data_IF_341248680072
#
_entry.id   IF_341248680072
#
_cell.length_a   1.000
_cell.length_b   1.000
_cell.length_c   1.000
_cell.angle_alpha   90.00
_cell.angle_beta   90.00
_cell.angle_gamma   90.00
#
_symmetry.space_group_name_H-M   'P 1'
#
loop_
_entity.id
_entity.type
_entity.pdbx_description
1 polymer ?
#
# COMPACT_ATOMS: atom_id res chain seq x y z
N UNK A 1 -41.11 25.96 -18.54
CA UNK A 1 -41.41 25.66 -16.78
C UNK A 1 -39.69 24.75 -17.12
N UNK A 2 -38.94 25.40 -16.60
CA UNK A 2 -37.21 25.03 -16.49
C UNK A 2 -36.93 23.47 -15.72
N UNK A 3 -36.49 22.93 -16.44
CA UNK A 3 -35.63 21.44 -15.87
C UNK A 3 -34.81 21.96 -14.97
N UNK A 4 -34.89 21.69 -13.73
CA UNK A 4 -33.99 21.33 -12.79
C UNK A 4 -32.49 21.50 -12.84
N UNK A 5 -32.19 22.17 -12.99
CA UNK A 5 -30.73 21.95 -12.62
C UNK A 5 -30.06 20.91 -11.74
N UNK A 6 -29.29 19.38 -12.44
CA UNK A 6 -28.76 18.37 -11.28
C UNK A 6 -28.23 18.90 -10.50
N UNK A 7 -28.44 19.60 -9.44
CA UNK A 7 -27.49 19.64 -8.56
C UNK A 7 -26.18 18.69 -8.41
N UNK A 8 -25.04 18.40 -8.78
CA UNK A 8 -24.17 17.32 -8.77
C UNK A 8 -23.32 17.01 -7.43
N UNK A 9 -24.21 16.41 -6.66
CA UNK A 9 -23.58 15.87 -5.35
C UNK A 9 -22.24 15.42 -5.39
N UNK A 10 -21.12 16.60 -5.07
CA UNK A 10 -19.62 16.63 -5.12
C UNK A 10 -19.40 15.03 -4.39
N UNK A 11 -20.49 14.65 -3.05
CA UNK A 11 -20.18 13.31 -2.49
C UNK A 11 -20.35 11.74 -3.50
N UNK A 12 -21.39 12.62 -4.52
CA UNK A 12 -21.46 11.38 -5.42
C UNK A 12 -20.19 11.23 -6.38
N UNK A 13 -19.81 12.09 -6.83
CA UNK A 13 -18.83 11.94 -7.53
C UNK A 13 -17.58 11.59 -6.86
N UNK A 14 -17.65 11.86 -5.28
CA UNK A 14 -16.33 10.94 -4.67
C UNK A 14 -16.70 9.54 -4.18
N UNK A 15 -17.89 9.04 -4.86
CA UNK A 15 -18.05 7.53 -4.90
C UNK A 15 -18.14 6.33 -6.28
N UNK A 16 -18.12 7.19 -6.68
CA UNK A 16 -17.83 6.25 -8.82
C UNK A 16 -16.38 6.26 -8.49
N UNK A 17 -15.49 4.84 -9.09
CA UNK A 17 -14.44 4.76 -9.59
C UNK A 17 -13.96 5.80 -10.50
N UNK A 18 -14.80 5.85 -11.27
CA UNK A 18 -14.78 6.71 -12.80
C UNK A 18 -14.38 8.40 -12.53
N UNK A 19 -14.46 8.53 -10.91
CA UNK A 19 -13.99 9.72 -10.37
C UNK A 19 -13.30 9.92 -9.10
N UNK A 20 -12.82 8.50 -9.08
CA UNK A 20 -11.89 8.15 -7.64
C UNK A 20 -10.41 8.78 -8.23
N UNK A 21 -9.60 9.42 -7.40
CA UNK A 21 -8.37 9.94 -7.56
C UNK A 21 -7.21 8.45 -7.76
N UNK A 22 -7.71 7.44 -7.39
CA UNK A 22 -6.92 6.04 -7.52
C UNK A 22 -7.11 5.46 -8.48
N UNK A 23 -7.98 6.26 -9.65
CA UNK A 23 -8.06 5.41 -10.46
C UNK A 23 -6.84 5.09 -11.68
N UNK A 24 -5.68 5.55 -11.44
CA UNK A 24 -4.15 5.09 -11.71
C UNK A 24 -3.77 3.88 -11.84
N UNK A 25 -4.28 3.42 -10.26
CA UNK A 25 -3.50 2.19 -9.44
C UNK A 25 -4.68 1.72 -9.88
N UNK A 26 -5.74 1.86 -9.37
CA UNK A 26 -6.84 0.86 -9.43
C UNK A 26 -7.21 0.31 -10.76
N UNK A 27 -7.56 1.50 -11.35
CA UNK A 27 -8.09 0.95 -13.02
C UNK A 27 -6.65 0.96 -14.07
N UNK A 28 -7.31 -0.20 -15.41
CA UNK A 28 -6.47 0.28 -16.56
C UNK A 28 -6.86 1.44 -16.91
N UNK A 29 -5.34 2.23 -17.90
CA UNK A 29 -5.78 3.65 -18.61
C UNK A 29 -6.27 3.04 -19.90
N UNK A 30 -6.62 1.87 -20.03
CA UNK A 30 -7.44 0.92 -21.47
C UNK A 30 -9.03 0.71 -21.26
N UNK A 31 -9.32 0.93 -20.11
CA UNK A 31 -10.95 0.79 -19.90
C UNK A 31 -11.62 1.91 -20.38
N UNK A 32 -12.98 1.26 -21.06
CA UNK A 32 -13.93 2.11 -21.72
C UNK A 32 -14.52 2.71 -20.40
N UNK A 33 -15.86 3.76 -20.76
CA UNK A 33 -16.28 4.51 -19.41
C UNK A 33 -17.23 3.33 -19.37
N UNK A 34 -17.80 2.99 -20.02
CA UNK A 34 -18.56 1.63 -20.07
C UNK A 34 -17.93 0.63 -18.85
N UNK A 35 -17.03 0.37 -19.47
CA UNK A 35 -16.23 -0.96 -18.54
C UNK A 35 -16.24 -0.77 -17.14
N UNK A 36 -16.08 0.88 -16.88
CA UNK A 36 -15.67 1.54 -16.12
C UNK A 36 -16.98 1.45 -14.65
N UNK A 37 -18.27 2.01 -15.80
CA UNK A 37 -19.45 1.91 -15.11
C UNK A 37 -19.81 0.20 -14.45
N UNK A 38 -19.19 -0.42 -15.09
CA UNK A 38 -19.67 -1.85 -14.89
C UNK A 38 -19.00 -2.14 -13.35
N UNK A 39 -17.79 -1.96 -13.69
CA UNK A 39 -17.23 -2.43 -12.17
C UNK A 39 -17.35 -1.44 -11.18
N UNK A 40 -17.65 -0.36 -11.46
CA UNK A 40 -17.99 0.23 -10.26
C UNK A 40 -19.53 0.13 -9.91
N UNK A 41 -20.46 -0.86 -10.40
CA UNK A 41 -21.61 -1.52 -9.64
C UNK A 41 -21.43 -2.76 -8.84
N UNK A 42 -20.37 -2.83 -9.00
CA UNK A 42 -19.43 -4.09 -8.50
C UNK A 42 -19.43 -4.26 -7.25
N UNK A 43 -18.44 -3.16 -7.39
CA UNK A 43 -17.67 -2.88 -5.61
C UNK A 43 -18.33 -2.17 -4.83
N UNK A 44 -18.12 -2.62 -3.77
CA UNK A 44 -19.25 -2.37 -2.49
C UNK A 44 -18.91 -1.03 -1.55
N UNK A 45 -19.36 0.11 -2.00
CA UNK A 45 -18.48 0.86 -1.74
C UNK A 45 -18.49 1.18 0.32
N UNK A 46 -17.30 1.87 0.97
CA UNK A 46 -17.09 2.16 1.80
C UNK A 46 -17.35 1.64 3.14
N UNK A 47 -16.65 0.76 3.80
CA UNK A 47 -16.12 0.19 4.91
C UNK A 47 -15.80 0.83 5.58
N UNK A 48 -15.75 2.22 6.62
CA UNK A 48 -14.87 2.96 7.14
C UNK A 48 -14.53 1.60 8.31
N UNK A 49 -13.14 2.12 9.00
CA UNK A 49 -12.51 1.22 9.99
C UNK A 49 -11.76 2.17 10.87
N UNK A 50 -11.77 1.83 11.87
CA UNK A 50 -11.45 2.38 13.38
C UNK A 50 -9.53 2.31 13.06
N UNK A 51 -8.99 3.07 13.82
CA UNK A 51 -7.61 2.78 14.06
C UNK A 51 -7.45 1.56 14.98
N UNK A 52 -6.73 0.40 14.87
CA UNK A 52 -6.61 -0.72 15.29
C UNK A 52 -7.61 -1.69 15.22
N UNK A 53 -8.59 -1.72 14.22
CA UNK A 53 -9.47 -2.20 13.68
C UNK A 53 -8.62 -3.33 12.72
N UNK A 54 -9.73 -4.61 12.68
CA UNK A 54 -9.24 -5.39 11.55
C UNK A 54 -10.29 -5.58 10.11
N UNK A 55 -9.22 -4.97 9.36
CA UNK A 55 -10.43 -5.60 8.20
C UNK A 55 -10.29 -7.20 7.54
N UNK A 56 -9.42 -8.25 8.30
CA UNK A 56 -9.34 -9.66 8.34
C UNK A 56 -8.41 -10.24 9.10
N UNK A 57 -8.82 -11.56 9.12
CA UNK A 57 -7.97 -12.39 10.05
C UNK A 57 -6.98 -13.45 9.37
N UNK A 58 -5.69 -14.03 9.35
CA UNK A 58 -5.39 -14.89 8.98
C UNK A 58 -6.14 -16.29 9.20
N UNK A 59 -6.28 -16.51 8.18
CA UNK A 59 -7.18 -18.10 8.38
C UNK A 59 -8.36 -17.95 7.80
N UNK A 60 -8.79 -16.64 7.68
CA UNK A 60 -10.49 -16.39 7.40
C UNK A 60 -10.24 -17.03 5.79
N UNK A 61 -11.49 -17.21 5.29
CA UNK A 61 -11.70 -17.33 3.91
C UNK A 61 -11.93 -16.10 3.22
N UNK A 62 -10.88 -16.03 2.36
CA UNK A 62 -10.90 -15.01 1.30
C UNK A 62 -12.22 -14.94 0.93
N UNK A 63 -12.78 -13.53 0.88
CA UNK A 63 -14.37 -13.45 -0.12
C UNK A 63 -14.12 -12.07 -1.01
N UNK A 64 -13.09 -11.24 -0.76
CA UNK A 64 -13.06 -10.33 -1.45
C UNK A 64 -11.92 -9.71 -1.22
N UNK A 65 -11.07 -8.74 -2.47
CA UNK A 65 -10.15 -8.02 -2.60
C UNK A 65 -10.67 -6.52 -1.73
N UNK A 66 -9.43 -5.82 -1.07
CA UNK A 66 -9.50 -5.03 -0.62
C UNK A 66 -8.93 -3.45 -1.88
N UNK A 67 -9.15 -2.31 -1.70
CA UNK A 67 -8.79 -1.57 -2.03
C UNK A 67 -8.78 -0.17 -0.70
N UNK A 68 -7.46 0.12 -0.32
CA UNK A 68 -7.36 0.95 0.58
C UNK A 68 -7.80 2.43 0.06
N UNK A 69 -9.40 3.17 0.11
CA UNK A 69 -9.42 4.63 0.11
C UNK A 69 -8.94 5.70 0.26
N UNK A 70 -8.90 5.44 1.63
CA UNK A 70 -8.91 6.17 2.46
C UNK A 70 -7.46 5.74 3.78
N UNK A 71 -6.70 6.50 4.34
CA UNK A 71 -6.07 6.04 5.27
C UNK A 71 -4.48 4.68 5.08
N UNK A 72 -4.23 4.11 5.86
CA UNK A 72 -3.63 3.17 5.72
C UNK A 72 -3.32 1.88 6.65
N UNK A 73 -3.20 0.56 6.00
CA UNK A 73 -3.22 -0.86 7.25
C UNK A 73 -1.97 -0.95 6.65
N UNK A 74 -1.58 -1.93 7.70
CA UNK A 74 -0.70 -3.03 7.99
C UNK A 74 -1.29 -4.62 7.78
N UNK A 75 -0.39 -5.60 7.01
CA UNK A 75 -0.64 -6.88 7.00
C UNK A 75 0.61 -7.54 7.68
N UNK A 76 0.12 -8.29 8.80
CA UNK A 76 1.03 -9.11 9.68
C UNK A 76 0.67 -10.74 9.71
N UNK A 77 1.63 -11.75 9.61
CA UNK A 77 1.52 -12.62 10.10
C UNK A 77 2.08 -13.23 11.36
N UNK A 78 1.40 -13.80 11.74
CA UNK A 78 1.63 -14.17 13.23
C UNK A 78 2.07 -15.79 13.15
N UNK A 79 3.07 -15.75 14.02
CA UNK A 79 3.33 -17.84 14.17
C UNK A 79 2.47 -18.09 15.00
N UNK A 80 3.00 -19.90 15.11
CA UNK A 80 2.81 -20.74 16.60
C UNK A 80 2.74 -20.04 18.15
N UNK A 81 3.82 -19.75 17.90
CA UNK A 81 4.37 -18.90 19.53
C UNK A 81 3.59 -17.47 19.60
N UNK A 82 3.21 -16.78 18.84
CA UNK A 82 2.69 -15.52 18.98
C UNK A 82 3.36 -14.50 18.29
N UNK A 83 4.55 -14.87 17.56
CA UNK A 83 5.61 -13.73 17.28
C UNK A 83 4.72 -13.06 16.04
N UNK A 84 4.57 -11.86 15.96
CA UNK A 84 3.69 -11.41 15.08
C UNK A 84 4.91 -10.15 13.97
N UNK A 85 4.92 -10.53 12.65
CA UNK A 85 5.51 -10.10 11.98
C UNK A 85 4.72 -9.24 10.39
N UNK A 86 5.65 -7.69 10.90
CA UNK A 86 4.62 -7.00 9.70
C UNK A 86 4.92 -7.29 8.38
N UNK A 87 4.41 -7.54 6.88
CA UNK A 87 5.11 -8.08 6.07
C UNK A 87 4.27 -7.22 5.15
N UNK A 88 3.07 -6.39 5.74
CA UNK A 88 3.45 -5.04 4.32
C UNK A 88 2.57 -3.93 5.40
N UNK A 89 2.89 -2.86 4.41
CA UNK A 89 2.33 -1.65 4.92
C UNK A 89 1.32 -1.26 3.60
N UNK A 90 0.25 -0.62 3.79
CA UNK A 90 -0.61 -0.77 2.42
C UNK A 90 -1.15 0.79 2.45
N UNK A 91 -0.63 2.14 1.30
CA UNK A 91 -1.09 3.24 1.16
C UNK A 91 -2.56 3.44 0.80
N UNK A 92 -2.95 4.43 0.62
CA UNK A 92 -4.58 4.53 -0.37
C UNK A 92 -3.97 4.40 -1.42
N UNK A 93 -4.58 3.47 -2.17
CA UNK A 93 -4.48 3.47 -3.68
C UNK A 93 -4.02 1.63 -3.71
N UNK A 94 -3.42 1.50 -2.60
CA UNK A 94 -3.08 0.24 -2.70
C UNK A 94 -3.71 -1.09 -2.31
N UNK A 95 -3.80 -1.94 -2.96
CA UNK A 95 -5.02 -3.44 -2.65
C UNK A 95 -4.31 -4.33 -1.35
N UNK A 96 -4.74 -5.00 -0.74
CA UNK A 96 -4.78 -5.37 0.67
C UNK A 96 -5.71 -6.87 0.46
N UNK A 97 -5.16 -8.43 0.75
CA UNK A 97 -5.85 -9.37 0.19
C UNK A 97 -5.10 -10.26 -0.74
N UNK A 98 -4.40 -9.93 -1.52
CA UNK A 98 -4.04 -10.59 -2.12
C UNK A 98 -2.72 -11.92 -2.10
N UNK A 99 -2.85 -12.06 -0.49
CA UNK A 99 -2.15 -13.06 -0.19
C UNK A 99 -3.25 -14.62 0.02
N UNK A 100 -4.52 -14.19 0.05
CA UNK A 100 -5.35 -15.26 -0.14
C UNK A 100 -5.94 -15.71 -1.74
N UNK A 101 -5.23 -15.31 -2.67
CA UNK A 101 -5.13 -14.98 -3.61
C UNK A 101 -5.49 -16.67 -4.60
N UNK A 102 -4.10 -17.23 -4.04
CA UNK A 102 -3.71 -18.51 -4.43
C UNK A 102 -4.54 -19.92 -3.49
N UNK A 103 -4.47 -19.18 -2.22
CA UNK A 103 -5.02 -20.20 -1.23
C UNK A 103 -6.64 -20.46 -1.03
N UNK A 104 -7.39 -19.04 -1.24
CA UNK A 104 -8.43 -19.18 -1.05
C UNK A 104 -8.78 -18.44 0.38
N UNK A 105 -7.56 -19.07 1.29
CA UNK A 105 -7.70 -17.89 2.39
C UNK A 105 -6.46 -16.84 2.86
N UNK A 106 -6.73 -15.97 3.87
CA UNK A 106 -5.49 -14.93 4.17
C UNK A 106 -4.65 -15.63 4.97
N UNK A 107 -3.63 -15.18 4.55
CA UNK A 107 -2.18 -15.41 5.34
C UNK A 107 -1.56 -14.87 6.19
N UNK A 108 -2.38 -13.61 6.55
CA UNK A 108 -2.26 -12.23 7.46
C UNK A 108 -3.26 -11.64 8.03
N UNK A 109 -3.16 -11.39 9.45
CA UNK A 109 -4.19 -10.11 9.72
C UNK A 109 -3.82 -8.73 8.58
N UNK A 110 -4.78 -8.62 8.14
CA UNK A 110 -5.13 -6.80 8.20
C UNK A 110 -5.16 -5.94 9.19
N UNK A 111 -4.60 -4.88 9.43
CA UNK A 111 -5.20 -4.01 10.47
C UNK A 111 -5.18 -2.09 10.11
N UNK A 112 -6.28 -1.87 10.24
CA UNK A 112 -5.99 -0.25 10.65
C UNK A 112 -4.98 0.56 10.92
N UNK A 113 -4.19 1.35 10.31
CA UNK A 113 -2.95 1.93 11.38
C UNK A 113 -3.61 3.25 12.08
N UNK A 114 -4.99 4.17 11.36
CA UNK A 114 -5.71 5.26 11.68
C UNK A 114 -7.06 4.73 11.03
N UNK A 115 -7.90 5.50 11.39
CA UNK A 115 -9.08 6.30 10.85
C UNK A 115 -9.32 5.72 9.39
N UNK A 116 -9.58 4.59 8.82
CA UNK A 116 -9.37 4.13 7.52
C UNK A 116 -10.62 3.84 7.14
N UNK A 117 -10.41 3.69 5.78
CA UNK A 117 -11.74 2.93 4.76
C UNK A 117 -11.27 2.69 3.71
N UNK A 118 -12.08 1.31 2.95
CA UNK A 118 -11.78 0.31 1.22
C UNK A 118 -13.05 0.62 1.00
N UNK A 119 -12.76 0.31 -0.53
CA UNK A 119 -13.10 -0.04 -1.23
C UNK A 119 -13.46 -1.82 -1.09
N UNK A 120 -14.39 -2.61 -1.36
CA UNK A 120 -14.55 -4.04 -1.31
C UNK A 120 -15.07 -4.25 -2.34
N UNK A 121 -14.29 -5.36 -3.17
CA UNK A 121 -14.69 -5.82 -4.60
C UNK A 121 -14.70 -7.26 -4.05
N UNK A 122 -16.19 -8.16 -4.20
CA UNK A 122 -16.06 -9.53 -3.70
C UNK A 122 -15.77 -10.36 -5.12
N UNK A 123 -15.04 -11.48 -4.74
CA UNK A 123 -14.08 -12.02 -5.59
C UNK A 123 -15.09 -13.07 -6.57
N UNK A 124 -16.87 -13.14 -5.97
CA UNK A 124 -17.20 -14.03 -6.94
C UNK A 124 -17.92 -12.66 -8.21
N UNK A 125 -18.18 -11.65 -7.85
CA UNK A 125 -18.03 -10.38 -9.02
C UNK A 125 -17.61 -10.17 -9.90
N UNK A 126 -16.03 -10.12 -9.10
CA UNK A 126 -14.79 -9.94 -9.93
C UNK A 126 -14.64 -11.04 -10.59
N UNK A 127 -15.07 -12.34 -10.35
CA UNK A 127 -14.40 -13.69 -11.28
C UNK A 127 -15.51 -12.94 -12.66
N UNK A 128 -16.94 -12.77 -12.24
CA UNK A 128 -18.11 -12.94 -13.33
C UNK A 128 -17.71 -11.40 -14.25
N UNK A 129 -16.91 -10.68 -13.51
CA UNK A 129 -16.84 -9.46 -14.41
C UNK A 129 -15.30 -9.64 -15.20
N UNK A 130 -13.80 -10.83 -15.00
CA UNK A 130 -13.09 -11.08 -15.61
C UNK A 130 -13.52 -11.42 -16.66
N UNK A 131 -14.55 -12.24 -16.53
CA UNK A 131 -14.99 -13.46 -17.88
C UNK A 131 -16.15 -12.59 -19.24
N UNK A 132 -15.96 -11.25 -18.60
CA UNK A 132 -16.62 -10.21 -19.52
C UNK A 132 -15.91 -9.23 -20.10
N UNK A 133 -14.66 -9.18 -19.28
CA UNK A 133 -13.99 -7.66 -19.59
C UNK A 133 -12.61 -8.26 -19.74
N UNK A 134 -11.98 -8.51 -21.10
CA UNK A 134 -10.59 -8.38 -21.25
C UNK A 134 -9.24 -7.49 -20.77
N UNK A 135 -9.96 -6.45 -20.70
CA UNK A 135 -9.26 -5.21 -20.15
C UNK A 135 -9.13 -5.03 -18.53
N UNK A 136 -10.30 -5.80 -18.04
CA UNK A 136 -9.94 -5.73 -16.34
C UNK A 136 -8.55 -6.68 -16.12
N UNK A 137 -9.18 -8.16 -16.43
CA UNK A 137 -7.64 -9.15 -16.76
C UNK A 137 -6.41 -8.34 -16.71
N UNK A 138 -6.11 -7.96 -17.68
CA UNK A 138 -4.72 -7.39 -18.02
C UNK A 138 -4.54 -6.63 -16.73
N UNK A 139 -5.77 -5.59 -16.13
CA UNK A 139 -5.68 -5.00 -14.58
C UNK A 139 -4.82 -5.73 -13.69
N UNK A 140 -5.92 -6.97 -13.45
CA UNK A 140 -5.69 -7.78 -12.25
C UNK A 140 -4.50 -8.19 -11.99
N UNK A 141 -3.58 -9.00 -13.45
CA UNK A 141 -2.62 -9.94 -13.55
C UNK A 141 -1.69 -8.32 -13.30
N UNK A 142 -1.69 -7.14 -13.56
CA UNK A 142 -0.59 -6.04 -13.58
C UNK A 142 -0.73 -6.13 -11.76
N UNK A 143 -1.69 -5.96 -11.23
CA UNK A 143 -1.71 -6.00 -9.86
C UNK A 143 -1.29 -7.14 -8.72
N UNK A 144 -1.87 -8.17 -9.56
CA UNK A 144 -0.68 -9.13 -8.87
C UNK A 144 0.71 -8.89 -9.22
N UNK A 145 1.19 -8.54 -10.55
CA UNK A 145 2.46 -8.74 -10.48
C UNK A 145 3.21 -7.66 -10.07
N UNK A 146 2.69 -6.47 -9.51
CA UNK A 146 2.91 -5.27 -8.47
C UNK A 146 3.15 -5.82 -7.17
N UNK A 147 1.67 -6.91 -6.48
CA UNK A 147 1.68 -7.07 -5.43
C UNK A 147 2.91 -8.14 -5.12
N UNK A 148 3.66 -8.77 -6.27
CA UNK A 148 4.59 -9.68 -6.12
C UNK A 148 6.09 -8.76 -6.37
N UNK A 149 6.20 -7.54 -7.07
CA UNK A 149 7.12 -6.87 -6.76
C UNK A 149 7.15 -6.58 -5.64
N UNK A 150 6.19 -5.60 -4.36
CA UNK A 150 6.59 -4.95 -3.49
C UNK A 150 6.81 -6.31 -2.57
N UNK A 151 6.65 -7.70 -2.44
CA UNK A 151 7.21 -8.96 -1.51
C UNK A 151 8.45 -8.77 -1.88
N UNK A 152 8.89 -8.84 -2.97
CA UNK A 152 10.14 -9.00 -3.60
C UNK A 152 11.15 -8.19 -2.92
N UNK A 153 10.73 -6.39 -3.09
CA UNK A 153 11.36 -5.49 -2.27
C UNK A 153 11.17 -5.56 -0.93
N UNK A 154 10.52 -6.18 0.06
CA UNK A 154 10.37 -6.39 1.42
C UNK A 154 11.22 -7.41 1.15
N UNK A 155 11.55 -8.64 0.81
CA UNK A 155 12.87 -9.68 0.99
C UNK A 155 13.84 -8.99 1.10
N UNK A 156 14.03 -7.85 -0.47
CA UNK A 156 15.37 -7.10 -0.30
C UNK A 156 16.31 -6.82 0.74
N UNK A 157 14.90 -6.02 1.31
CA UNK A 157 15.55 -5.34 2.70
C UNK A 157 15.53 -5.91 3.52
N UNK A 158 14.84 -7.26 3.78
CA UNK A 158 14.80 -8.12 4.82
C UNK A 158 16.28 -8.63 4.72
N UNK A 159 16.65 -8.92 3.29
CA UNK A 159 18.15 -9.76 3.37
C UNK A 159 19.17 -9.17 3.02
N UNK A 160 19.00 -7.67 3.61
CA UNK A 160 20.18 -6.32 4.01
C UNK A 160 20.97 -7.19 5.11
N UNK A 161 22.19 -6.96 5.65
CA UNK A 161 22.78 -7.14 6.86
C UNK A 161 22.77 -5.94 7.15
N UNK A 162 22.76 -4.67 7.41
CA UNK A 162 23.17 -3.79 8.29
C UNK A 162 21.39 -2.96 7.74
N UNK A 163 20.92 -2.50 9.28
CA UNK A 163 19.85 -1.89 9.96
C UNK A 163 19.71 -0.76 8.96
N UNK A 164 20.58 0.26 8.80
CA UNK A 164 20.68 1.47 8.21
C UNK A 164 20.39 1.69 6.67
N UNK A 165 20.92 -0.04 5.50
CA UNK A 165 20.75 -0.44 4.64
C UNK A 165 19.00 -1.08 4.25
N UNK A 166 18.68 -1.39 5.20
CA UNK A 166 17.34 -1.67 5.59
C UNK A 166 16.22 -0.22 5.56
N UNK A 167 16.84 0.71 6.10
CA UNK A 167 16.22 1.80 6.70
C UNK A 167 15.89 2.96 5.39
N UNK A 168 17.52 3.07 4.95
CA UNK A 168 17.39 3.80 3.21
C UNK A 168 16.40 3.28 2.54
N UNK A 169 16.68 1.60 1.72
CA UNK A 169 15.81 0.64 0.98
C UNK A 169 14.18 1.41 1.62
N UNK A 170 13.90 0.94 2.34
CA UNK A 170 12.81 1.18 3.04
C UNK A 170 12.11 2.95 3.32
N UNK A 171 12.95 4.06 3.36
CA UNK A 171 12.43 5.36 2.65
C UNK A 171 12.77 5.58 1.62
N UNK A 172 13.31 4.83 0.33
CA UNK A 172 13.30 5.48 -0.83
C UNK A 172 11.77 4.43 -1.46
N UNK A 173 11.66 3.13 -1.08
CA UNK A 173 10.28 2.38 -1.66
C UNK A 173 9.21 3.42 -1.08
N UNK A 174 8.57 4.18 0.06
CA UNK A 174 7.84 4.75 0.80
C UNK A 174 7.75 6.14 -0.35
N UNK A 175 8.91 6.52 -0.32
CA UNK A 175 8.88 7.89 -1.47
C UNK A 175 8.48 7.32 -3.16
N UNK A 176 8.82 6.22 -3.50
CA UNK A 176 8.60 5.99 -4.65
C UNK A 176 6.98 5.97 -4.86
N UNK A 177 6.44 4.84 -3.87
CA UNK A 177 5.16 4.94 -3.47
C UNK A 177 4.81 6.52 -3.65
N UNK A 178 4.91 6.96 -2.79
CA UNK A 178 4.22 8.27 -2.80
C UNK A 178 4.34 9.32 -4.12
N UNK A 179 5.40 9.08 -4.81
CA UNK A 179 5.26 9.80 -6.17
C UNK A 179 4.11 9.06 -7.36
N UNK A 180 4.33 7.00 -6.94
CA UNK A 180 2.94 6.58 -7.83
C UNK A 180 1.63 7.39 -7.66
N UNK A 181 1.04 7.34 -6.45
CA UNK A 181 0.27 8.40 -5.82
C UNK A 181 -0.40 10.14 -5.85
N UNK A 182 0.93 10.01 -7.25
CA UNK A 182 0.75 11.69 -7.48
C UNK A 182 0.87 12.81 -6.13
N UNK A 183 1.16 12.22 -5.00
CA UNK A 183 1.82 12.74 -3.47
C UNK A 183 3.00 13.51 -3.64
N UNK A 184 3.63 14.28 -3.12
CA UNK A 184 4.79 15.08 -2.23
C UNK A 184 5.55 13.89 -1.90
N UNK A 185 6.28 13.77 -2.69
CA UNK A 185 7.41 12.35 -2.61
C UNK A 185 8.39 12.60 -1.18
N UNK A 186 8.67 13.82 -1.06
CA UNK A 186 9.37 14.24 -0.11
C UNK A 186 9.17 14.77 0.83
N UNK A 187 7.67 14.49 1.40
CA UNK A 187 7.25 15.08 2.78
C UNK A 187 5.76 14.05 2.87
N UNK A 188 6.40 12.91 3.21
CA UNK A 188 5.53 11.72 4.26
C UNK A 188 5.01 11.86 5.49
N UNK A 189 3.88 11.63 5.59
CA UNK A 189 3.45 11.20 6.68
C UNK A 189 3.56 9.82 7.00
N UNK A 190 3.90 9.22 7.85
CA UNK A 190 4.33 7.94 8.37
C UNK A 190 3.06 7.28 9.25
N UNK A 191 2.16 6.54 8.22
CA UNK A 191 1.06 5.75 8.93
C UNK A 191 1.31 5.02 10.14
N UNK A 192 2.42 4.52 10.12
CA UNK A 192 2.70 3.30 11.23
C UNK A 192 3.46 3.96 12.34
N UNK A 193 3.83 3.24 13.59
CA UNK A 193 4.29 2.87 14.61
C UNK A 193 5.77 3.15 14.57
N UNK A 194 6.88 3.27 15.41
CA UNK A 194 7.95 2.72 15.21
C UNK A 194 8.21 1.16 15.32
N UNK A 195 7.31 0.75 16.06
CA UNK A 195 7.49 -0.69 16.85
C UNK A 195 6.73 -1.39 15.25
N UNK A 196 5.72 -0.77 14.61
CA UNK A 196 5.17 -1.34 13.20
C UNK A 196 6.80 -1.36 12.15
N UNK A 197 7.60 0.21 12.26
CA UNK A 197 8.51 -0.17 11.26
C UNK A 197 9.89 -0.87 11.74
N UNK A 198 10.02 -1.24 13.09
CA UNK A 198 10.88 -2.16 13.11
C UNK A 198 10.70 -3.80 13.41
N UNK A 199 9.47 -4.03 13.65
CA UNK A 199 8.54 -5.47 12.66
C UNK A 199 8.99 -5.09 11.70
N UNK A 200 8.71 -4.75 10.20
CA UNK A 200 8.59 -4.66 9.01
C UNK A 200 10.14 -4.72 8.67
N UNK A 201 10.92 -3.93 9.40
CA UNK A 201 12.28 -4.05 8.85
C UNK A 201 13.25 -4.95 9.49
N UNK A 202 12.52 -6.19 10.50
CA UNK A 202 13.14 -7.36 10.89
C UNK A 202 14.78 -6.49 12.07
N UNK A 203 14.04 -5.82 12.87
CA UNK A 203 14.81 -4.73 13.66
C UNK A 203 14.45 -4.52 15.28
N UNK A 204 15.48 -4.21 15.60
CA UNK A 204 14.64 -3.77 16.99
C UNK A 204 14.16 -1.95 17.22
N UNK A 205 13.40 -2.19 17.63
CA UNK A 205 12.31 -0.06 18.11
C UNK A 205 13.91 0.40 18.02
N UNK A 206 14.99 0.63 19.13
CA UNK A 206 15.75 1.33 19.38
C UNK A 206 16.61 1.72 17.97
N UNK A 207 16.97 0.40 17.31
CA UNK A 207 17.46 0.96 16.16
C UNK A 207 17.16 1.37 15.26
N UNK A 208 15.57 1.48 14.59
CA UNK A 208 14.98 2.23 13.93
C UNK A 208 15.28 3.65 14.17
N UNK A 209 15.09 4.21 16.08
CA UNK A 209 14.93 5.34 16.33
C UNK A 209 16.98 6.13 15.92
N UNK A 210 17.46 5.03 16.19
CA UNK A 210 19.13 5.38 15.90
C UNK A 210 19.28 5.60 14.24
N UNK A 211 19.16 5.01 13.47
CA UNK A 211 19.07 4.96 12.47
C UNK A 211 18.50 6.11 11.39
N UNK A 212 17.27 6.87 11.94
CA UNK A 212 16.72 7.79 11.88
C UNK A 212 17.06 9.46 12.11
N UNK A 213 17.85 9.19 13.27
CA UNK A 213 18.53 10.03 14.17
C UNK A 213 19.89 10.57 13.19
N UNK A 214 20.52 9.45 12.93
CA UNK A 214 21.98 9.52 12.18
C UNK A 214 21.87 9.95 11.08
N UNK A 215 20.21 9.65 10.34
CA UNK A 215 20.30 9.90 8.64
C UNK A 215 19.65 11.75 8.89
N UNK A 216 19.13 11.95 10.33
CA UNK A 216 18.86 13.32 10.43
C UNK A 216 19.75 14.32 10.72
N UNK A 217 21.14 13.93 11.35
CA UNK A 217 22.35 14.34 11.93
C UNK A 217 23.48 14.46 10.47
N UNK A 218 23.21 13.26 9.13
CA UNK A 218 24.01 13.71 8.29
C UNK A 218 23.20 14.52 7.44
N UNK A 219 21.68 15.31 7.41
CA UNK A 219 21.39 16.28 6.65
C UNK A 219 20.45 15.56 5.59
N UNK A 220 19.86 14.07 5.75
CA UNK A 220 19.70 13.55 4.11
C UNK A 220 17.95 13.44 4.53
N UNK A 221 17.09 13.34 5.66
CA UNK A 221 16.12 13.72 5.93
C UNK A 221 15.70 14.38 7.29
N UNK A 222 14.63 14.60 7.34
CA UNK A 222 14.17 15.94 8.81
C UNK A 222 12.78 14.68 9.28
N UNK A 223 12.92 14.33 10.06
CA UNK A 223 11.63 13.72 11.06
C UNK A 223 11.42 14.24 12.45
N UNK A 224 9.98 14.66 12.57
CA UNK A 224 9.51 15.08 13.85
C UNK A 224 8.00 14.20 13.83
N UNK A 225 7.62 13.62 15.38
CA UNK A 225 6.78 12.45 15.37
C UNK A 225 6.46 11.77 13.87
N UNK A 226 6.16 12.03 13.29
CA UNK A 226 5.20 11.04 12.28
C UNK A 226 5.41 12.08 11.14
N UNK A 227 5.98 12.58 10.84
CA UNK A 227 6.18 13.96 9.45
C UNK A 227 7.86 13.33 9.58
N UNK A 228 7.79 12.81 8.42
CA UNK A 228 9.39 12.56 7.28
C UNK A 228 9.17 13.02 6.25
N UNK A 229 10.22 14.23 6.12
CA UNK A 229 10.93 15.01 4.96
C UNK A 229 12.25 14.56 4.09
N UNK A 230 12.14 13.96 3.21
CA UNK A 230 13.58 13.81 2.58
C UNK A 230 13.85 15.07 1.84
N UNK A 231 15.37 15.49 2.48
CA UNK A 231 15.87 16.66 2.25
C UNK A 231 16.55 16.43 1.06
N UNK A 232 17.39 15.83 0.81
CA UNK A 232 18.41 15.02 -0.64
C UNK A 232 17.58 13.70 -1.03
N UNK A 233 16.91 13.47 -2.27
CA UNK A 233 16.39 12.60 -2.84
C UNK A 233 17.80 11.79 -3.69
N UNK A 234 18.03 12.58 -4.42
CA UNK A 234 19.29 12.17 -4.89
C UNK A 234 20.09 11.46 -4.23
N UNK A 235 20.57 11.72 -3.14
CA UNK A 235 21.98 10.86 -2.52
C UNK A 235 20.97 9.85 -1.52
N UNK A 236 19.60 10.27 -1.70
CA UNK A 236 19.08 9.44 -0.80
C UNK A 236 18.91 7.72 -2.08
N UNK A 237 18.72 8.25 -2.92
CA UNK A 237 18.59 6.83 -4.66
C UNK A 237 20.43 6.59 -4.69
N UNK A 238 21.25 7.77 -4.67
CA UNK A 238 22.70 7.34 -4.60
C UNK A 238 23.26 6.14 -3.64
N UNK A 239 22.75 5.85 -2.42
CA UNK A 239 23.17 5.39 -1.01
C UNK A 239 22.11 4.10 -1.02
N UNK A 240 21.28 4.11 -2.12
CA UNK A 240 20.47 2.68 -2.36
C UNK A 240 20.49 2.03 -3.19
N UNK A 241 21.50 2.49 -4.34
CA UNK A 241 21.95 1.99 -5.96
C UNK A 241 23.47 1.80 -5.50
N UNK A 242 24.56 2.53 -4.74
CA UNK A 242 25.45 2.69 -5.07
C UNK A 242 26.58 1.58 -4.13
N UNK A 243 25.53 1.07 -2.61
CA UNK A 243 26.08 0.17 -2.11
C UNK A 243 25.84 -0.99 -3.08
N UNK A 244 24.56 -1.62 -4.29
CA UNK A 244 24.82 -2.19 -4.85
C UNK A 244 25.80 -2.92 -6.03
N UNK A 245 26.22 -1.33 -6.09
CA UNK A 245 27.61 -1.59 -7.07
C UNK A 245 28.91 -1.87 -6.73
N UNK A 246 29.36 -0.98 -5.33
CA UNK A 246 30.30 -1.73 -4.89
C UNK A 246 30.51 -3.44 -4.56
N UNK A 247 29.28 -4.14 -3.81
CA UNK A 247 29.23 -5.48 -3.96
C UNK A 247 29.59 -6.39 -5.47
N UNK A 248 29.37 -5.76 -6.22
CA UNK A 248 29.21 -6.44 -7.65
C UNK A 248 30.91 -6.03 -7.89
N UNK A 249 31.94 -5.54 -7.90
CA UNK A 249 33.28 -5.49 -7.83
C UNK A 249 34.17 -6.39 -6.69
N UNK A 250 33.29 -6.83 -6.18
CA UNK A 250 34.63 -7.83 -5.54
C UNK A 250 33.66 -9.18 -5.46
#
# INVERSE_FOLDING_TARGET
MGEPAKVIDLGELRRSCASCTLQQLCMPAAMDAAEVERLDRVVRSKRPLSRGELLYRQGEPMRSLYVSRDGAFKTTATDADGNAQVLGIHLSGEIIGLDGFGSGYHQTDAEALQAASVCELPLERLESLLAQLPSLQRQVLRVVGRGRDQDQSHLEILGRRHADERMLLFLHSLRERYRLLSRDPDRITLPMSREDMASYLGVVLETVSRSLGRLQDEGLIHVRGRQLQILDAERLAERVHGEAARRAGT
#
